data_IF_678410401425
#
_entry.id   IF_678410401425
#
_cell.length_a   1.000
_cell.length_b   1.000
_cell.length_c   1.000
_cell.angle_alpha   90.00
_cell.angle_beta   90.00
_cell.angle_gamma   90.00
#
_symmetry.space_group_name_H-M   'P 1'
#
loop_
_entity.id
_entity.type
_entity.pdbx_description
1 polymer ?
#
# COMPACT_ATOMS: atom_id res chain seq x y z
N UNK A 1 -23.75 3.22 7.09
CA UNK A 1 -23.81 1.93 6.80
C UNK A 1 -23.51 1.11 5.69
N UNK A 2 -24.46 1.52 4.62
CA UNK A 2 -24.24 0.80 3.35
C UNK A 2 -23.01 1.43 2.69
N UNK A 3 -22.40 2.66 2.73
CA UNK A 3 -20.93 2.65 2.32
C UNK A 3 -20.02 1.13 2.09
N UNK A 4 -19.93 1.04 3.26
CA UNK A 4 -18.54 0.22 3.91
C UNK A 4 -19.20 -1.04 3.31
N UNK A 5 -19.98 -1.62 2.79
CA UNK A 5 -20.91 -3.09 2.09
C UNK A 5 -20.81 -2.40 0.85
N UNK A 6 -20.44 -1.36 0.19
CA UNK A 6 -20.86 -1.11 -1.25
C UNK A 6 -19.23 -2.17 -2.17
N UNK A 7 -18.31 -1.77 -1.16
CA UNK A 7 -16.93 -2.50 -1.25
C UNK A 7 -16.81 -3.69 -1.82
N UNK A 8 -17.96 -4.92 -0.92
CA UNK A 8 -17.56 -5.98 -0.61
C UNK A 8 -18.52 -6.89 -1.44
N UNK A 9 -17.94 -7.47 -2.44
CA UNK A 9 -19.01 -8.29 -3.08
C UNK A 9 -19.53 -9.56 -2.88
N UNK A 10 -20.85 -9.78 -3.14
CA UNK A 10 -21.74 -10.39 -2.42
C UNK A 10 -21.29 -12.05 -1.58
N UNK A 11 -19.77 -12.32 -2.20
CA UNK A 11 -19.29 -13.50 -1.87
C UNK A 11 -18.28 -13.10 -0.92
N UNK A 12 -17.89 -11.78 -0.50
CA UNK A 12 -17.35 -11.48 0.76
C UNK A 12 -15.60 -11.11 -0.26
N UNK A 13 -15.54 -11.18 -0.91
CA UNK A 13 -14.11 -10.94 -1.65
C UNK A 13 -14.11 -9.56 -2.47
N UNK A 14 -13.11 -8.85 -2.15
CA UNK A 14 -12.85 -7.59 -2.28
C UNK A 14 -11.96 -7.36 -3.43
N UNK A 15 -12.67 -6.37 -4.25
CA UNK A 15 -11.98 -6.45 -5.73
C UNK A 15 -10.75 -5.99 -5.84
N UNK A 16 -9.67 -6.72 -6.56
CA UNK A 16 -8.20 -6.31 -6.67
C UNK A 16 -8.39 -4.73 -6.73
N UNK A 17 -9.01 -4.11 -7.85
CA UNK A 17 -9.03 -2.80 -8.13
C UNK A 17 -8.45 -1.80 -6.18
N UNK A 18 -9.72 -2.33 -5.71
CA UNK A 18 -9.58 -1.83 -4.14
C UNK A 18 -8.16 -2.00 -4.03
N UNK A 19 -8.01 -2.87 -3.86
CA UNK A 19 -6.50 -3.36 -3.05
C UNK A 19 -5.46 -2.82 -3.38
N UNK A 20 -5.51 -2.36 -4.75
CA UNK A 20 -4.53 -1.78 -4.80
C UNK A 20 -4.13 -0.34 -4.78
N UNK A 21 -5.87 0.04 -4.99
CA UNK A 21 -5.60 1.56 -4.22
C UNK A 21 -5.22 2.02 -2.75
N UNK A 22 -5.51 0.68 -1.55
CA UNK A 22 -4.95 0.92 -0.75
C UNK A 22 -3.78 0.96 -0.38
N UNK A 23 -3.24 -0.14 -1.32
CA UNK A 23 -1.61 -1.01 -1.45
C UNK A 23 -0.92 0.35 -1.70
N UNK A 24 -1.14 1.65 -2.84
CA UNK A 24 -0.91 2.71 -3.33
C UNK A 24 -0.75 3.58 -2.25
N UNK A 25 -1.76 3.80 -1.86
CA UNK A 25 -2.00 4.78 -0.11
C UNK A 25 -0.71 4.14 0.53
N UNK A 26 -1.14 3.29 0.94
CA UNK A 26 -0.10 3.12 2.03
C UNK A 26 1.55 2.93 1.40
N UNK A 27 1.85 2.60 0.51
CA UNK A 27 3.30 3.18 0.00
C UNK A 27 3.41 4.63 -0.08
N UNK A 28 2.45 5.50 -0.63
CA UNK A 28 2.62 6.81 -0.31
C UNK A 28 2.94 7.10 0.80
N UNK A 29 1.80 7.28 2.12
CA UNK A 29 2.44 7.20 3.68
C UNK A 29 3.69 6.61 3.73
N UNK A 30 4.10 5.57 3.28
CA UNK A 30 5.33 5.10 4.36
C UNK A 30 6.35 6.20 3.99
N UNK A 31 6.51 6.72 2.27
CA UNK A 31 7.42 7.51 1.65
C UNK A 31 7.52 8.61 2.73
N UNK A 32 6.43 9.08 3.15
CA UNK A 32 6.17 10.52 4.10
C UNK A 32 6.50 10.26 5.21
N UNK A 33 6.05 9.10 5.55
CA UNK A 33 6.69 8.84 7.15
C UNK A 33 8.10 8.13 7.57
N UNK A 34 8.19 7.43 6.84
CA UNK A 34 9.79 7.24 6.87
C UNK A 34 10.77 7.84 6.70
N UNK A 35 10.78 8.48 5.36
CA UNK A 35 11.68 9.49 4.93
C UNK A 35 11.97 10.71 6.59
N UNK A 36 10.65 11.21 6.63
CA UNK A 36 10.59 12.39 7.80
C UNK A 36 11.38 11.44 8.96
N UNK A 37 11.06 9.94 9.49
CA UNK A 37 11.87 9.59 10.10
C UNK A 37 13.85 9.89 10.48
N UNK A 38 13.90 9.51 9.02
CA UNK A 38 15.12 9.27 8.72
C UNK A 38 15.92 10.98 8.70
N UNK A 39 15.16 11.88 8.93
CA UNK A 39 15.45 13.15 8.42
C UNK A 39 15.60 13.63 9.99
N UNK A 40 14.75 13.04 11.03
CA UNK A 40 14.51 13.12 12.53
C UNK A 40 15.68 12.68 12.83
N UNK A 41 16.29 11.30 12.42
CA UNK A 41 16.90 10.55 13.21
C UNK A 41 16.66 9.68 13.83
N UNK A 42 15.99 8.79 13.79
CA UNK A 42 14.63 7.68 13.90
C UNK A 42 15.12 6.57 13.53
N UNK A 43 14.95 6.95 12.13
CA UNK A 43 15.36 5.38 11.52
C UNK A 43 16.32 5.61 10.29
N UNK A 44 17.06 4.46 9.95
CA UNK A 44 18.51 4.27 9.39
C UNK A 44 17.57 4.32 7.77
N UNK A 45 18.50 5.64 7.04
CA UNK A 45 17.94 5.24 5.33
C UNK A 45 17.85 4.13 5.01
N UNK A 46 18.57 2.53 5.28
CA UNK A 46 18.66 1.76 4.94
C UNK A 46 17.37 0.87 5.07
N UNK A 47 16.69 1.16 6.00
CA UNK A 47 15.20 0.46 6.74
C UNK A 47 14.34 1.00 6.01
N UNK A 48 14.20 2.44 6.04
CA UNK A 48 13.60 3.57 5.20
C UNK A 48 13.41 2.55 3.76
N UNK A 49 14.36 2.54 3.02
CA UNK A 49 14.57 2.09 1.35
C UNK A 49 14.00 0.95 1.51
N UNK A 50 14.54 -0.22 2.38
CA UNK A 50 13.66 -1.28 2.46
C UNK A 50 12.46 -1.74 2.79
N UNK A 51 11.98 -0.79 3.41
CA UNK A 51 10.16 -1.02 4.00
C UNK A 51 9.33 -0.29 2.48
N UNK A 52 9.77 0.66 1.98
CA UNK A 52 9.23 1.27 0.90
C UNK A 52 9.43 0.60 -0.02
N UNK A 53 10.74 -0.28 -0.52
CA UNK A 53 10.66 -1.33 -1.98
C UNK A 53 9.76 -2.20 -1.35
N UNK A 54 9.51 -2.67 -0.24
CA UNK A 54 8.72 -4.31 -0.22
C UNK A 54 7.54 -3.78 -0.56
N UNK A 55 6.53 -2.79 0.12
CA UNK A 55 5.04 -1.96 -0.01
C UNK A 55 5.21 -1.96 -1.71
N UNK A 56 6.12 -0.96 -2.80
CA UNK A 56 6.28 -1.16 -4.10
C UNK A 56 6.22 -2.25 -4.97
N UNK A 57 6.62 -3.13 -4.34
CA UNK A 57 6.58 -4.60 -4.88
C UNK A 57 5.25 -5.42 -4.78
N UNK A 58 4.37 -4.74 -3.37
CA UNK A 58 3.21 -5.22 -3.58
C UNK A 58 2.52 -4.56 -4.10
N UNK A 59 2.11 -2.98 -4.71
CA UNK A 59 1.59 -2.59 -5.20
C UNK A 59 1.91 -3.35 -7.06
N UNK A 60 3.60 -3.08 -7.16
CA UNK A 60 3.66 -3.86 -8.77
C UNK A 60 2.87 -5.22 -8.48
N UNK A 61 2.90 -6.25 -7.70
CA UNK A 61 2.28 -7.62 -8.02
C UNK A 61 0.85 -7.53 -8.26
N UNK A 62 0.29 -6.96 -7.31
CA UNK A 62 -1.23 -6.85 -6.92
C UNK A 62 -1.58 -5.85 -9.19
N UNK A 63 -0.56 -4.68 -9.04
CA UNK A 63 -1.08 -4.40 -10.68
C UNK A 63 -1.03 -5.05 -11.36
N UNK A 64 -0.07 -6.58 -11.21
CA UNK A 64 0.04 -6.99 -12.53
C UNK A 64 -0.65 -8.16 -13.18
N UNK A 65 -1.27 -8.85 -11.47
CA UNK A 65 -2.02 -9.39 -11.38
C UNK A 65 -3.94 -8.97 -12.07
N UNK A 66 -4.06 -7.98 -11.14
CA UNK A 66 -5.16 -7.31 -11.95
C UNK A 66 -4.87 -6.91 -13.84
N UNK A 67 -4.04 -6.81 -14.18
CA UNK A 67 -3.64 -7.11 -16.24
C UNK A 67 -3.91 -8.34 -16.37
N UNK A 68 -4.11 -9.27 -16.01
CA UNK A 68 -4.31 -10.82 -15.91
C UNK A 68 -5.24 -11.32 -16.61
#
# INVERSE_FOLDING_TARGET
MGATMAQITPDGVIPVTTLIAEAQRELDLRRQVYWASVRAGTMRPADADRRIALMAAIVKRLTVTAAL
#
